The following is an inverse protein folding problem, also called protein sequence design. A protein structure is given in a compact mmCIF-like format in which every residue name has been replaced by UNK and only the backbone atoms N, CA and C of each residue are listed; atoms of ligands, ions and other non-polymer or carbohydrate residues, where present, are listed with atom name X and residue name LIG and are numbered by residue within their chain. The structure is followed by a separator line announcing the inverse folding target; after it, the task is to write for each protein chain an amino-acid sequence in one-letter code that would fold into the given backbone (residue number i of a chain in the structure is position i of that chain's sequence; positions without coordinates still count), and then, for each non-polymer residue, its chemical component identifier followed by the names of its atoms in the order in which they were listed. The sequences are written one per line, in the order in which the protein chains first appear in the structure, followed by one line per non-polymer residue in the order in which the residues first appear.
data_IF_938430112946
#
_entry.id   IF_938430112946
#
_cell.length_a   1.000
_cell.length_b   1.000
_cell.length_c   1.000
_cell.angle_alpha   90.00
_cell.angle_beta   90.00
_cell.angle_gamma   90.00
#
_symmetry.space_group_name_H-M   'P 1'
#
loop_
_entity.id
_entity.type
_entity.pdbx_description
1 polymer ?
#
# COMPACT_ATOMS: atom_id res chain seq x y z
N UNK A 1 5.78 -9.68 4.29
CA UNK A 1 6.29 -8.68 3.27
C UNK A 1 5.58 -7.76 2.59
N UNK A 2 4.60 -7.17 3.31
CA UNK A 2 3.98 -5.81 3.15
C UNK A 2 4.57 -4.42 4.14
N UNK A 3 5.58 -5.12 4.37
CA UNK A 3 6.08 -3.78 5.18
C UNK A 3 7.27 -2.79 4.37
N UNK A 4 7.58 -2.90 3.17
CA UNK A 4 8.99 -2.74 2.58
C UNK A 4 8.35 -1.52 1.61
N UNK A 5 7.21 -1.03 1.14
CA UNK A 5 6.95 0.05 0.04
C UNK A 5 5.99 1.03 1.14
N UNK A 6 6.45 1.19 2.17
CA UNK A 6 5.27 2.81 2.88
C UNK A 6 6.39 3.40 2.96
N UNK A 7 7.51 3.41 3.01
CA UNK A 7 8.69 4.07 3.44
C UNK A 7 9.72 4.94 2.70
N UNK A 8 8.83 5.85 1.57
CA UNK A 8 9.43 6.59 1.08
C UNK A 8 8.68 8.35 0.81
N UNK A 9 7.29 7.92 1.32
CA UNK A 9 6.75 9.33 0.88
C UNK A 9 6.00 9.76 2.14
N UNK A 10 6.84 9.87 3.17
CA UNK A 10 6.01 10.93 4.68
C UNK A 10 6.74 12.29 4.28
N UNK A 11 5.53 13.40 4.26
CA UNK A 11 6.01 14.42 4.46
C UNK A 11 6.87 14.90 5.29
N UNK A 12 8.04 15.99 4.71
CA UNK A 12 8.69 16.65 5.78
C UNK A 12 7.97 16.80 7.08
N UNK A 13 9.22 16.72 8.29
CA UNK A 13 8.35 17.28 9.83
C UNK A 13 8.28 18.69 9.81
N UNK A 14 8.70 19.55 8.90
CA UNK A 14 8.36 20.96 8.94
C UNK A 14 7.16 21.45 8.24
N UNK A 15 6.88 20.03 6.80
CA UNK A 15 5.53 20.51 6.47
C UNK A 15 4.17 20.04 7.27
N UNK A 16 4.61 19.00 7.87
CA UNK A 16 3.75 18.52 9.20
C UNK A 16 3.40 19.52 9.49
N UNK A 17 4.38 20.28 10.73
CA UNK A 17 3.99 21.14 11.41
C UNK A 17 3.53 22.23 10.91
N UNK A 18 3.52 22.88 9.64
CA UNK A 18 3.20 23.90 8.76
C UNK A 18 1.49 23.66 8.80
N UNK A 19 1.48 22.15 8.37
CA UNK A 19 -0.16 21.93 7.48
C UNK A 19 -0.82 21.99 8.68
N UNK A 20 -0.38 21.40 10.23
CA UNK A 20 -1.27 21.25 11.17
C UNK A 20 -1.23 23.26 11.83
N UNK A 21 -0.70 23.63 11.76
CA UNK A 21 -1.10 25.34 12.12
C UNK A 21 -1.77 25.60 11.06
N UNK A 22 -1.81 25.67 9.75
CA UNK A 22 -2.60 26.13 9.30
C UNK A 22 -3.83 25.57 9.33
N UNK A 23 -4.01 24.10 9.61
CA UNK A 23 -4.87 23.33 9.86
C UNK A 23 -6.05 24.29 11.35
N UNK A 24 -5.27 24.37 12.03
CA UNK A 24 -5.37 25.02 13.21
C UNK A 24 -6.00 26.50 13.41
N UNK A 25 -5.92 27.11 12.04
CA UNK A 25 -6.34 28.53 11.92
C UNK A 25 -5.69 29.27 11.97
N UNK A 26 -3.95 29.51 12.03
CA UNK A 26 -2.85 30.09 12.13
C UNK A 26 -2.77 30.62 10.56
N UNK A 27 -2.43 31.77 10.86
CA UNK A 27 -2.41 32.91 9.45
C UNK A 27 -0.86 32.78 8.95
N UNK A 28 -0.34 33.17 7.93
CA UNK A 28 1.51 32.61 7.72
C UNK A 28 2.14 33.23 8.28
N UNK A 29 1.60 35.08 8.54
CA UNK A 29 2.72 35.88 9.81
C UNK A 29 2.54 35.29 10.69
N UNK A 30 1.36 34.81 11.42
CA UNK A 30 1.62 34.04 12.67
C UNK A 30 2.73 33.10 12.49
N UNK A 31 2.66 32.09 11.81
CA UNK A 31 3.34 31.00 11.72
C UNK A 31 5.04 31.19 11.55
N UNK A 32 5.28 32.26 10.82
CA UNK A 32 7.29 32.28 10.52
C UNK A 32 7.08 33.16 11.75
N UNK A 33 6.08 34.33 12.11
CA UNK A 33 6.45 35.25 13.50
C UNK A 33 6.81 34.63 14.63
N UNK A 34 5.65 32.90 14.86
CA UNK A 34 5.96 32.31 16.05
C UNK A 34 7.12 31.34 15.85
N UNK A 35 7.89 30.29 14.77
CA UNK A 35 8.73 29.50 14.64
C UNK A 35 10.26 30.32 13.30
N UNK A 36 10.79 30.52 14.39
CA UNK A 36 11.64 31.38 13.71
C UNK A 36 12.36 30.44 12.33
N UNK A 37 12.59 28.95 12.86
CA UNK A 37 12.68 27.68 11.98
C UNK A 37 11.74 27.78 10.59
N UNK A 38 10.91 28.14 10.58
CA UNK A 38 9.81 28.14 9.27
C UNK A 38 9.87 29.37 8.72
N UNK A 39 9.73 29.73 7.24
CA UNK A 39 9.90 30.43 6.11
C UNK A 39 8.83 30.48 5.79
N UNK A 40 8.50 31.48 5.34
CA UNK A 40 7.28 31.57 3.81
C UNK A 40 7.92 30.31 2.74
N UNK A 41 8.98 30.05 2.47
CA UNK A 41 9.73 28.92 1.51
C UNK A 41 9.30 27.47 2.38
N UNK A 42 8.98 27.41 3.42
CA UNK A 42 8.64 26.25 4.28
C UNK A 42 7.42 25.68 4.22
N UNK A 43 6.36 26.81 3.75
CA UNK A 43 4.82 26.80 3.44
C UNK A 43 4.20 26.99 2.35
N UNK A 44 5.26 27.08 1.00
CA UNK A 44 4.91 26.92 -0.54
C UNK A 44 5.59 25.03 -0.32
N UNK A 45 7.05 24.87 0.42
CA UNK A 45 7.06 23.26 0.58
C UNK A 45 5.98 22.48 0.75
N UNK A 46 5.52 22.55 1.93
CA UNK A 46 4.71 21.93 2.65
C UNK A 46 3.16 22.01 1.96
N UNK A 47 3.18 22.72 1.35
CA UNK A 47 1.78 22.57 -0.02
C UNK A 47 2.14 21.43 -1.01
N UNK A 48 3.35 22.01 -1.53
CA UNK A 48 3.76 20.64 -2.91
C UNK A 48 4.32 19.35 -2.41
N UNK A 49 4.70 19.43 -1.49
CA UNK A 49 4.95 17.86 -0.84
C UNK A 49 3.20 17.19 -0.63
N UNK A 50 2.04 17.91 -0.10
CA UNK A 50 0.73 17.69 0.20
C UNK A 50 -0.04 17.28 -1.56
N UNK A 51 0.75 18.02 -2.07
CA UNK A 51 0.10 17.72 -3.42
C UNK A 51 0.67 16.61 -4.06
N UNK A 52 2.21 16.16 -4.27
CA UNK A 52 2.57 15.50 -4.50
C UNK A 52 2.35 13.85 -3.79
N UNK A 53 1.81 14.28 -2.61
CA UNK A 53 1.37 12.94 -1.50
C UNK A 53 0.08 12.38 -2.07
N UNK A 54 -0.49 13.72 -2.73
CA UNK A 54 -2.25 12.93 -3.14
C UNK A 54 -2.04 12.05 -4.30
N UNK A 55 -1.84 13.24 -4.91
CA UNK A 55 -1.08 12.18 -6.87
C UNK A 55 -0.62 10.88 -6.49
N UNK A 56 0.71 10.72 -5.73
CA UNK A 56 1.09 9.80 -5.55
C UNK A 56 -0.30 8.24 -5.04
N UNK A 57 -0.97 9.21 -3.99
CA UNK A 57 -1.51 7.94 -3.74
C UNK A 57 -2.87 7.75 -4.42
N UNK A 58 -3.33 8.64 -5.13
CA UNK A 58 -4.50 8.73 -6.65
C UNK A 58 -3.53 7.65 -7.71
N UNK A 59 -2.35 7.77 -7.85
CA UNK A 59 -1.68 6.47 -8.05
C UNK A 59 -1.43 5.06 -8.01
N UNK A 60 -1.05 5.05 -6.84
CA UNK A 60 -1.46 3.80 -5.58
C UNK A 60 -2.88 3.52 -5.88
N UNK A 61 -3.89 3.95 -5.63
CA UNK A 61 -5.31 3.92 -5.74
C UNK A 61 -5.87 3.42 -6.93
N UNK A 62 -5.39 3.40 -8.23
CA UNK A 62 -6.11 3.67 -9.61
C UNK A 62 -4.71 1.82 -9.73
N UNK A 63 -3.50 1.63 -9.35
CA UNK A 63 -2.59 0.39 -9.37
C UNK A 63 -3.31 -0.61 -8.92
N UNK A 64 -4.11 -0.42 -7.53
CA UNK A 64 -4.90 -1.38 -6.69
C UNK A 64 -5.77 -1.80 -7.13
N UNK A 65 -6.62 -0.72 -7.65
CA UNK A 65 -8.34 -0.90 -8.20
C UNK A 65 -7.75 -1.99 -9.76
N UNK A 66 -7.03 -1.45 -10.40
CA UNK A 66 -6.89 -2.36 -11.68
C UNK A 66 -6.07 -3.55 -11.00
N UNK A 67 -5.49 -3.97 -9.93
CA UNK A 67 -5.21 -5.34 -9.53
C UNK A 67 -6.29 -6.29 -9.38
N UNK A 68 -7.06 -5.19 -8.22
CA UNK A 68 -8.69 -6.13 -7.88
C UNK A 68 -9.40 -6.36 -8.94
N UNK A 69 -9.42 -5.44 -9.67
CA UNK A 69 -10.39 -6.18 -11.15
C UNK A 69 -9.91 -7.60 -11.70
N UNK A 70 -8.30 -8.05 -11.72
CA UNK A 70 -8.28 -9.31 -12.25
C UNK A 70 -7.83 -10.20 -11.22
N UNK A 71 -7.87 -9.45 -10.27
CA UNK A 71 -7.50 -10.78 -9.04
C UNK A 71 -8.64 -10.08 -7.69
N UNK A 72 -9.97 -10.59 -8.05
CA UNK A 72 -11.14 -9.76 -6.86
C UNK A 72 -10.85 -9.99 -5.27
N UNK A 73 -9.44 -10.64 -5.23
CA UNK A 73 -9.36 -11.04 -3.61
C UNK A 73 -8.16 -10.54 -3.28
N UNK A 74 -7.30 -9.40 -4.34
CA UNK A 74 -5.62 -9.46 -4.13
C UNK A 74 -6.41 -8.58 -2.63
N UNK A 75 -5.15 -8.87 -2.02
CA UNK A 75 -4.58 -8.14 -0.44
C UNK A 75 -5.11 -8.26 0.46
N UNK A 76 -6.83 -9.13 0.58
CA UNK A 76 -7.14 -9.64 1.47
C UNK A 76 -6.84 -10.94 2.41
N UNK A 77 -6.91 -10.49 3.73
CA UNK A 77 -6.51 -11.74 4.83
C UNK A 77 -6.64 -13.04 4.03
N UNK A 78 -5.65 -14.09 4.31
CA UNK A 78 -6.22 -15.62 3.71
C UNK A 78 -6.71 -16.18 5.36
N UNK A 79 -7.67 -16.57 5.03
CA UNK A 79 -8.80 -17.48 5.91
C UNK A 79 -8.29 -19.14 6.12
N UNK A 80 -8.76 -19.48 6.64
CA UNK A 80 -8.28 -21.31 7.22
C UNK A 80 -8.70 -21.90 6.30
N UNK A 81 -10.09 -21.32 5.98
CA UNK A 81 -10.88 -22.23 4.66
C UNK A 81 -10.08 -21.66 3.58
N UNK A 82 -9.72 -20.99 3.09
CA UNK A 82 -8.63 -21.29 1.75
C UNK A 82 -7.21 -21.55 1.96
N UNK A 83 -6.90 -21.76 2.86
CA UNK A 83 -5.21 -22.70 3.28
C UNK A 83 -6.14 -24.57 2.92
N UNK A 84 -7.10 -24.48 3.89
CA UNK A 84 -7.39 -26.03 3.40
C UNK A 84 -7.91 -26.61 1.70
N UNK A 85 -8.92 -25.27 0.86
CA UNK A 85 -8.87 -25.34 -0.39
C UNK A 85 -7.54 -25.40 -1.11
N UNK A 86 -6.88 -24.64 -0.68
CA UNK A 86 -5.49 -24.34 -1.46
C UNK A 86 -4.17 -25.47 -1.41
N UNK A 87 -4.15 -25.98 -0.36
CA UNK A 87 -3.76 -27.39 -0.10
C UNK A 87 -4.15 -28.32 -0.86
N UNK A 88 -5.85 -28.63 -0.98
CA UNK A 88 -6.59 -29.86 -1.59
C UNK A 88 -6.34 -29.73 -3.35
N UNK A 89 -6.31 -28.35 -3.97
CA UNK A 89 -5.78 -27.96 -5.18
C UNK A 89 -4.11 -28.57 -5.41
N UNK A 90 -3.46 -27.99 -4.10
CA UNK A 90 -1.92 -28.28 -4.77
C UNK A 90 -1.83 -29.87 -4.92
N UNK A 91 -2.53 -30.75 -4.22
CA UNK A 91 -2.57 -32.38 -3.83
C UNK A 91 -2.91 -32.93 -5.12
N UNK A 92 -3.88 -32.18 -5.82
CA UNK A 92 -4.72 -32.93 -6.89
C UNK A 92 -3.79 -32.66 -7.90
N UNK A 93 -2.78 -31.66 -7.85
CA UNK A 93 -1.16 -31.48 -9.04
C UNK A 93 -1.66 -30.07 -10.01
N UNK A 94 -2.76 -29.38 -9.38
CA UNK A 94 -3.11 -27.57 -9.79
C UNK A 94 -2.11 -27.41 -9.76
N UNK A 95 -1.82 -26.31 -11.17
CA UNK A 95 -0.85 -25.11 -11.35
C UNK A 95 -1.27 -24.18 -10.20
N UNK A 96 0.02 -23.37 -9.97
CA UNK A 96 -0.12 -21.81 -9.05
C UNK A 96 -1.23 -21.05 -10.07
N UNK A 97 -1.14 -21.47 -11.20
CA UNK A 97 -1.88 -20.02 -12.10
C UNK A 97 -3.73 -20.72 -11.81
N UNK A 98 -3.54 -22.23 -12.02
CA UNK A 98 -5.20 -22.76 -11.79
C UNK A 98 -6.00 -22.36 -10.13
N UNK A 99 -4.97 -22.21 -9.24
CA UNK A 99 -5.19 -22.14 -7.75
C UNK A 99 -5.49 -20.39 -7.72
N UNK A 100 -4.52 -19.51 -8.68
CA UNK A 100 -4.92 -18.51 -8.53
C UNK A 100 -6.01 -17.72 -9.08
N UNK A 101 -6.55 -18.51 -10.14
CA UNK A 101 -7.89 -17.86 -10.90
C UNK A 101 -8.93 -18.55 -9.92
N UNK A 102 -9.10 -19.64 -9.77
CA UNK A 102 -9.88 -20.19 -8.30
C UNK A 102 -10.26 -19.52 -7.21
N UNK A 103 -8.93 -19.19 -6.70
CA UNK A 103 -9.30 -18.15 -5.40
C UNK A 103 -9.17 -16.97 -5.48
N UNK A 104 -9.42 -16.68 -6.95
CA UNK A 104 -9.15 -14.72 -7.32
C UNK A 104 -8.22 -13.68 -6.98
N UNK A 105 -6.82 -14.83 -6.30
CA UNK A 105 -5.71 -14.39 -5.79
C UNK A 105 -4.76 -14.12 -7.15
N UNK A 106 -3.61 -13.59 -6.94
CA UNK A 106 -2.37 -12.91 -7.37
C UNK A 106 -1.39 -14.24 -7.38
N UNK A 107 -1.04 -14.48 -8.39
CA UNK A 107 -0.08 -16.10 -8.59
C UNK A 107 1.33 -15.88 -7.47
N UNK A 108 1.92 -14.70 -7.44
CA UNK A 108 3.05 -14.51 -6.12
C UNK A 108 2.83 -14.79 -4.95
N UNK A 109 1.21 -14.67 -4.52
CA UNK A 109 0.44 -14.83 -3.14
C UNK A 109 0.13 -16.01 -2.92
N UNK A 110 -0.08 -16.95 -4.24
CA UNK A 110 -0.64 -18.06 -3.72
C UNK A 110 0.98 -19.06 -3.89
N UNK A 111 1.87 -18.41 -4.23
CA UNK A 111 3.82 -19.57 -4.56
C UNK A 111 3.37 -18.89 -2.62
N UNK A 112 3.97 -17.60 -2.21
CA UNK A 112 4.05 -17.44 -1.06
C UNK A 112 3.40 -17.97 0.06
N UNK A 113 1.78 -18.24 -0.13
CA UNK A 113 1.10 -19.09 0.95
C UNK A 113 1.81 -20.73 0.81
N UNK A 114 1.86 -21.04 -0.31
CA UNK A 114 2.51 -22.33 -0.58
C UNK A 114 3.44 -22.40 0.07
N UNK A 115 4.59 -21.85 0.69
CA UNK A 115 5.67 -21.77 0.90
C UNK A 115 6.12 -21.51 2.53
N UNK A 116 4.53 -21.10 3.10
CA UNK A 116 4.38 -21.05 4.35
C UNK A 116 3.64 -21.90 4.68
N UNK A 117 2.57 -23.01 4.00
CA UNK A 117 2.04 -23.95 4.52
C UNK A 117 3.19 -25.42 4.13
N UNK A 118 4.64 -25.25 3.74
CA UNK A 118 5.40 -26.58 3.53
C UNK A 118 4.48 -26.84 2.33
N UNK A 119 4.32 -26.66 1.02
CA UNK A 119 3.51 -27.30 -0.49
C UNK A 119 4.49 -26.82 -1.27
N UNK A 120 4.83 -28.06 -2.40
CA UNK A 120 5.26 -27.07 -3.99
C UNK A 120 4.11 -27.50 -4.47
N UNK A 121 3.80 -26.68 -5.49
CA UNK A 121 3.15 -26.90 -6.43
C UNK A 121 3.23 -26.96 -7.59
N UNK A 122 3.07 -27.78 -8.93
CA UNK A 122 3.12 -28.65 -9.69
C UNK A 122 4.11 -27.31 -10.26
N UNK A 123 5.24 -27.42 -11.15
CA UNK A 123 5.82 -26.83 -12.20
C UNK A 123 4.92 -26.75 -13.27
N UNK A 124 4.83 -25.67 -13.76
CA UNK A 124 4.16 -25.38 -15.28
C UNK A 124 5.10 -26.47 -16.19
#
# INVERSE_FOLDING_TARGET
MGELMARSQKLNRKSVTVLRLIADGHSYAQIVDSHADITYLDIFAAAEEALELLESYSVYDERITKIKQKHSRAYERWMDEEDRELAGMCQEGNTVAEMADHLGRQPSAIRSRLMRLGLEARAR
#
